data_IF_576505207225
#
_entry.id   IF_576505207225
#
_cell.length_a   1.000
_cell.length_b   1.000
_cell.length_c   1.000
_cell.angle_alpha   90.00
_cell.angle_beta   90.00
_cell.angle_gamma   90.00
#
_symmetry.space_group_name_H-M   'P 1'
#
loop_
_entity.id
_entity.type
_entity.pdbx_description
1 polymer ?
#
# COMPACT_ATOMS: atom_id res chain seq x y z
N UNK A 1 3.78 -8.71 5.88
CA UNK A 1 3.91 -10.53 5.34
C UNK A 1 5.26 -10.06 4.33
N UNK A 2 6.53 -10.41 4.14
CA UNK A 2 6.91 -10.30 2.75
C UNK A 2 6.95 -11.97 2.20
N UNK A 3 6.40 -11.99 0.75
CA UNK A 3 5.70 -13.04 0.42
C UNK A 3 6.94 -13.87 0.05
N UNK A 4 6.90 -15.21 -0.65
CA UNK A 4 7.99 -16.02 -0.54
C UNK A 4 8.93 -16.36 -1.77
N UNK A 5 8.33 -15.30 -3.06
CA UNK A 5 8.92 -15.44 -4.28
C UNK A 5 10.81 -15.56 -3.94
N UNK A 6 11.58 -16.00 -4.40
CA UNK A 6 13.01 -16.02 -4.84
C UNK A 6 13.46 -14.21 -4.62
N UNK A 7 13.98 -13.71 -3.87
CA UNK A 7 14.50 -12.34 -3.82
C UNK A 7 13.69 -11.84 -3.16
N UNK A 8 12.85 -12.01 -2.74
CA UNK A 8 10.98 -11.43 -2.31
C UNK A 8 11.56 -10.64 -0.78
N UNK A 9 12.91 -10.72 -0.02
CA UNK A 9 13.22 -9.64 0.58
C UNK A 9 14.20 -8.82 0.79
N UNK A 10 13.70 -7.19 1.31
CA UNK A 10 14.64 -5.99 0.85
C UNK A 10 15.64 -5.42 2.31
N UNK A 11 16.20 -4.87 1.78
CA UNK A 11 17.91 -4.58 2.73
C UNK A 11 16.92 -2.68 2.67
N UNK A 12 16.25 -2.19 2.30
CA UNK A 12 15.49 -1.05 2.02
C UNK A 12 14.59 -0.68 3.42
N UNK A 13 15.30 0.76 3.48
CA UNK A 13 14.19 1.45 4.44
C UNK A 13 12.78 1.22 3.93
N UNK A 14 11.79 0.47 5.17
CA UNK A 14 9.97 0.45 4.77
C UNK A 14 9.43 1.63 5.49
N UNK A 15 8.31 2.68 4.71
CA UNK A 15 7.90 3.37 5.81
C UNK A 15 6.51 2.89 5.22
N UNK A 16 5.82 3.36 6.13
CA UNK A 16 3.82 3.44 5.91
C UNK A 16 3.68 4.56 6.48
N UNK A 17 2.40 5.42 5.55
CA UNK A 17 1.79 6.18 6.05
C UNK A 17 -0.07 6.06 6.25
N UNK A 18 -0.55 6.02 7.32
CA UNK A 18 -1.89 5.65 7.46
C UNK A 18 -3.14 7.16 7.29
N UNK A 19 -4.04 6.70 6.27
CA UNK A 19 -4.69 7.47 5.89
C UNK A 19 -6.07 7.01 6.24
N UNK A 20 -6.95 7.60 7.17
CA UNK A 20 -8.32 7.76 7.98
C UNK A 20 -9.35 8.87 8.00
N UNK A 21 -10.31 8.75 8.03
CA UNK A 21 -11.02 9.73 7.96
C UNK A 21 -11.30 11.00 8.69
N UNK A 22 -9.88 10.98 10.05
CA UNK A 22 -10.10 12.14 10.62
C UNK A 22 -8.91 12.87 10.62
N UNK A 23 -7.91 12.24 10.24
CA UNK A 23 -6.21 12.52 10.22
C UNK A 23 -5.59 11.60 9.15
N UNK A 24 -4.32 12.20 8.49
CA UNK A 24 -3.43 11.19 8.21
C UNK A 24 -1.51 11.49 9.01
N UNK A 25 -1.31 10.42 8.71
CA UNK A 25 0.31 10.18 9.58
C UNK A 25 1.13 11.20 8.69
N UNK A 26 2.44 11.53 9.46
CA UNK A 26 3.60 11.54 8.50
C UNK A 26 3.92 10.04 8.49
N UNK A 27 4.91 10.16 7.31
CA UNK A 27 5.58 8.43 7.43
C UNK A 27 6.38 7.99 8.70
N UNK A 28 6.37 6.33 8.76
CA UNK A 28 6.60 6.10 9.91
C UNK A 28 7.58 4.91 9.10
N UNK A 29 8.52 4.89 9.51
CA UNK A 29 9.42 4.22 9.35
C UNK A 29 9.47 2.54 10.14
N UNK A 30 9.38 1.58 9.44
CA UNK A 30 9.03 0.21 9.92
C UNK A 30 10.78 -0.36 10.04
N UNK A 31 10.90 -0.48 11.48
CA UNK A 31 12.33 -1.11 12.22
C UNK A 31 11.87 -1.40 13.20
N UNK A 32 11.76 -3.25 13.65
CA UNK A 32 12.24 -3.19 15.04
C UNK A 32 13.44 -3.40 15.43
N UNK A 33 14.72 -3.72 14.86
CA UNK A 33 15.89 -3.68 15.43
C UNK A 33 16.37 -5.08 15.34
N UNK A 34 15.82 -5.78 14.67
CA UNK A 34 15.36 -7.33 13.87
C UNK A 34 15.87 -6.88 12.54
N UNK A 35 16.40 -7.94 11.78
CA UNK A 35 16.43 -8.34 10.13
C UNK A 35 15.26 -8.31 9.93
N UNK A 36 14.60 -7.28 9.14
CA UNK A 36 13.08 -7.40 9.13
C UNK A 36 13.40 -7.41 7.27
N UNK A 37 11.92 -7.90 7.10
CA UNK A 37 11.59 -8.03 5.61
C UNK A 37 12.28 -9.38 4.78
N UNK A 38 12.91 -9.56 5.74
CA UNK A 38 12.97 -11.46 5.15
C UNK A 38 11.98 -12.22 4.12
N UNK A 39 12.72 -12.78 3.03
CA UNK A 39 11.22 -13.80 2.35
C UNK A 39 10.80 -14.69 3.28
N UNK A 40 9.56 -14.79 2.73
CA UNK A 40 8.81 -15.24 3.45
C UNK A 40 8.35 -14.94 5.08
N UNK A 41 9.19 -13.95 5.57
CA UNK A 41 9.01 -13.37 6.98
C UNK A 41 7.50 -13.03 7.31
N UNK A 42 7.08 -12.96 8.35
CA UNK A 42 6.24 -11.80 9.33
C UNK A 42 7.01 -11.26 10.43
N UNK A 43 7.10 -9.86 10.11
CA UNK A 43 7.34 -8.86 11.12
C UNK A 43 6.53 -8.27 11.70
N UNK A 44 6.86 -7.60 12.91
CA UNK A 44 5.65 -7.11 13.86
C UNK A 44 6.36 -5.39 14.44
N UNK A 45 5.65 -4.90 13.88
CA UNK A 45 5.80 -3.33 14.38
C UNK A 45 4.58 -2.75 15.43
N UNK A 46 5.25 -2.31 16.70
CA UNK A 46 4.52 -1.25 17.59
C UNK A 46 4.77 0.31 17.02
N UNK A 47 3.90 0.96 16.62
CA UNK A 47 3.78 2.01 15.82
C UNK A 47 2.29 3.31 17.03
N UNK A 48 3.46 4.21 17.70
CA UNK A 48 2.23 5.55 18.29
C UNK A 48 2.55 6.10 17.20
N UNK A 49 1.16 6.82 17.23
CA UNK A 49 0.69 7.57 16.05
C UNK A 49 -0.13 8.60 16.60
N UNK A 50 -0.73 9.72 16.20
CA UNK A 50 -2.02 9.86 16.49
C UNK A 50 -2.83 9.45 15.77
N UNK A 51 -4.11 9.97 16.51
CA UNK A 51 -5.64 8.91 15.76
C UNK A 51 -6.03 9.65 14.51
N UNK A 52 -6.14 8.69 13.61
CA UNK A 52 -6.49 8.86 12.31
C UNK A 52 -8.28 8.72 11.98
N UNK A 53 -8.53 7.86 12.68
CA UNK A 53 -10.03 7.35 13.00
C UNK A 53 -10.04 6.04 11.98
N UNK A 54 -11.19 5.43 11.33
CA UNK A 54 -11.21 4.16 10.90
C UNK A 54 -10.47 4.46 9.34
N UNK A 55 -9.44 4.02 9.36
CA UNK A 55 -8.04 3.26 8.47
C UNK A 55 -9.13 3.01 7.20
N UNK A 56 -8.98 3.75 6.00
CA UNK A 56 -9.67 3.90 4.64
C UNK A 56 -8.39 3.30 3.76
N UNK A 57 -7.07 3.82 3.36
CA UNK A 57 -6.15 3.73 2.99
C UNK A 57 -4.95 3.81 3.67
N UNK A 58 -3.76 2.58 3.29
CA UNK A 58 -2.15 3.73 3.49
C UNK A 58 -1.77 3.53 2.35
N UNK A 59 -0.22 4.08 2.46
CA UNK A 59 0.49 4.15 1.57
C UNK A 59 1.87 3.53 2.18
N UNK A 60 1.96 2.00 1.31
CA UNK A 60 3.45 1.64 1.54
C UNK A 60 4.58 2.19 0.60
N UNK A 61 5.76 2.22 1.78
CA UNK A 61 6.98 2.49 0.24
C UNK A 61 8.71 2.28 0.97
N UNK A 62 9.43 2.34 0.12
CA UNK A 62 10.28 2.09 0.43
C UNK A 62 11.90 3.05 -0.30
N UNK A 63 13.14 3.20 0.94
CA UNK A 63 13.83 4.08 -0.01
C UNK A 63 14.52 3.60 -1.23
N UNK A 64 14.28 2.76 -1.57
CA UNK A 64 15.42 1.84 -2.81
C UNK A 64 16.71 1.67 -2.56
N UNK A 65 17.32 2.10 -1.08
CA UNK A 65 18.66 1.79 -0.64
C UNK A 65 18.93 0.12 -0.28
N UNK A 66 19.88 0.15 -0.71
CA UNK A 66 20.90 -1.25 -0.10
C UNK A 66 21.28 -1.94 -1.72
N UNK A 67 21.83 -3.59 -1.39
CA UNK A 67 21.92 -4.07 -2.65
C UNK A 67 21.01 -5.16 -3.43
N UNK A 68 20.27 -5.22 -2.45
CA UNK A 68 18.90 -5.81 -2.81
C UNK A 68 17.10 -5.11 -2.74
N UNK A 69 16.90 -3.98 -3.14
CA UNK A 69 15.98 -3.25 -2.69
C UNK A 69 14.86 -3.69 -2.87
N UNK A 70 14.56 -4.68 -3.67
CA UNK A 70 13.11 -4.86 -4.23
C UNK A 70 12.26 -5.92 -2.74
N UNK A 71 11.20 -5.45 -3.05
CA UNK A 71 10.71 -6.15 -2.46
C UNK A 71 9.46 -6.74 -2.76
N UNK A 72 8.48 -8.18 -2.21
CA UNK A 72 7.89 -8.74 -2.67
C UNK A 72 6.69 -8.44 -1.10
N UNK A 73 5.78 -8.01 -1.02
CA UNK A 73 4.94 -7.71 -0.42
C UNK A 73 3.31 -8.51 -0.65
N UNK A 74 3.58 -9.42 0.51
CA UNK A 74 2.04 -10.20 0.13
C UNK A 74 1.10 -9.36 1.31
N UNK A 75 1.00 -9.07 2.10
CA UNK A 75 -0.25 -8.34 2.88
C UNK A 75 0.52 -7.64 3.89
N UNK A 76 -0.31 -6.28 4.69
CA UNK A 76 -0.01 -6.21 6.17
C UNK A 76 -0.94 -6.25 6.45
N UNK A 77 -1.16 -6.47 8.00
CA UNK A 77 -2.10 -6.68 8.46
C UNK A 77 -2.01 -5.25 9.70
N UNK A 78 -2.98 -4.92 10.01
CA UNK A 78 -2.85 -3.35 10.89
C UNK A 78 -4.17 -3.57 12.64
N UNK A 79 -3.43 -3.84 13.55
CA UNK A 79 -4.50 -4.02 14.42
C UNK A 79 -4.67 -2.79 15.48
N UNK A 80 -5.59 -2.22 15.13
CA UNK A 80 -6.17 -0.73 16.10
C UNK A 80 -6.77 -1.36 17.53
N UNK A 81 -5.49 -1.22 18.58
CA UNK A 81 -5.94 -1.72 20.07
C UNK A 81 -6.83 -0.55 20.70
N UNK A 82 -7.00 0.18 20.07
CA UNK A 82 -8.19 1.52 20.72
C UNK A 82 -9.61 0.48 20.20
N UNK A 83 -9.67 0.41 19.30
CA UNK A 83 -11.28 0.48 18.89
C UNK A 83 -11.22 -1.18 18.61
N UNK A 84 -10.35 -1.94 18.96
CA UNK A 84 -10.47 -3.57 19.09
C UNK A 84 -11.07 -3.98 16.99
N UNK A 85 -9.69 -3.77 16.49
CA UNK A 85 -10.38 -3.49 14.75
C UNK A 85 -9.42 -4.44 14.31
N UNK A 86 -9.45 -5.19 13.48
CA UNK A 86 -8.25 -5.73 12.31
C UNK A 86 -8.60 -5.61 11.31
N UNK A 87 -7.75 -4.46 10.63
CA UNK A 87 -7.41 -4.27 8.80
C UNK A 87 -6.65 -5.59 8.64
N UNK A 88 -7.23 -6.17 7.41
CA UNK A 88 -6.19 -6.35 6.41
C UNK A 88 -5.78 -6.12 5.15
N UNK A 89 -4.45 -5.40 4.90
CA UNK A 89 -4.20 -4.62 3.57
C UNK A 89 -3.70 -5.78 2.58
N UNK A 90 -4.31 -6.11 1.68
CA UNK A 90 -3.77 -7.12 0.98
C UNK A 90 -2.65 -6.60 -0.93
N UNK A 91 -1.37 -6.89 -0.73
CA UNK A 91 -0.70 -6.12 -2.09
C UNK A 91 -0.65 -7.43 -3.32
N UNK A 92 0.47 -8.65 -2.72
CA UNK A 92 0.88 -9.42 -3.92
C UNK A 92 1.56 -9.17 -4.59
N UNK A 93 2.60 -8.00 -4.59
CA UNK A 93 3.17 -7.23 -6.14
C UNK A 93 4.48 -6.98 -5.19
N UNK A 94 5.69 -6.89 -6.16
CA UNK A 94 7.27 -6.30 -5.65
C UNK A 94 6.73 -4.58 -5.86
N UNK A 95 7.50 -4.36 -5.30
CA UNK A 95 7.68 -2.95 -4.82
C UNK A 95 9.00 -2.74 -5.12
N UNK A 96 9.56 -2.64 -6.12
CA UNK A 96 11.02 -2.80 -7.11
C UNK A 96 10.75 -1.60 -8.17
N UNK A 97 12.09 -1.54 -8.46
CA UNK A 97 12.32 -0.36 -9.80
C UNK A 97 12.58 -1.42 -10.84
N UNK A 98 12.41 -2.96 -11.27
CA UNK A 98 12.94 -4.09 -12.18
C UNK A 98 11.98 -4.91 -12.11
N UNK A 99 11.22 -5.08 -11.21
CA UNK A 99 10.00 -5.80 -11.03
C UNK A 99 8.51 -5.39 -11.14
N UNK A 100 8.19 -5.99 -11.60
CA UNK A 100 6.04 -5.64 -12.05
C UNK A 100 6.40 -4.13 -12.28
N UNK A 101 5.33 -3.23 -11.94
CA UNK A 101 4.88 -2.05 -12.24
C UNK A 101 6.39 -1.10 -11.98
N UNK A 102 7.19 -1.40 -11.50
CA UNK A 102 8.30 -0.13 -11.21
C UNK A 102 7.95 0.86 -10.53
N UNK A 103 7.35 0.56 -9.30
CA UNK A 103 6.74 1.59 -8.24
C UNK A 103 7.57 0.86 -6.91
N UNK A 104 7.81 2.02 -6.10
CA UNK A 104 8.51 1.67 -5.15
C UNK A 104 7.48 1.92 -4.08
N UNK A 105 6.55 2.43 -4.14
CA UNK A 105 5.46 2.68 -3.41
C UNK A 105 4.13 2.76 -4.07
N UNK A 106 3.22 2.37 -3.53
CA UNK A 106 1.75 1.94 -3.39
C UNK A 106 0.77 2.47 -2.43
N UNK A 107 -0.41 2.51 -2.92
CA UNK A 107 -1.49 2.79 -2.24
C UNK A 107 -2.19 1.22 -1.83
N UNK A 108 -2.76 1.12 -0.89
CA UNK A 108 -3.31 -0.48 -0.50
C UNK A 108 -4.83 0.45 0.38
N UNK A 109 -5.83 -0.77 0.03
CA UNK A 109 -7.22 -0.31 0.33
C UNK A 109 -7.42 -1.79 1.08
N UNK A 110 -7.98 -1.31 2.72
CA UNK A 110 -8.03 -2.79 3.00
C UNK A 110 -9.48 -3.78 2.51
N UNK A 111 -9.20 -5.11 2.54
CA UNK A 111 -10.32 -5.79 2.78
C UNK A 111 -11.29 -5.65 3.05
N UNK A 112 -12.75 -5.39 2.68
CA UNK A 112 -13.65 -5.16 2.86
C UNK A 112 -14.39 -6.46 4.38
N UNK A 113 -14.65 -5.45 5.93
CA UNK A 113 -14.47 -6.25 6.55
C UNK A 113 -15.80 -7.16 6.56
N UNK A 114 -15.88 -8.08 7.21
CA UNK A 114 -17.21 -9.07 7.17
C UNK A 114 -18.05 -8.03 7.88
N UNK A 115 -17.38 -7.89 9.30
CA UNK A 115 -17.98 -7.22 10.78
C UNK A 115 -18.73 -6.10 10.21
N UNK A 116 -18.32 -4.97 9.13
CA UNK A 116 -18.25 -3.98 8.48
C UNK A 116 -19.19 -3.89 7.56
N UNK A 117 -20.72 -4.72 7.35
CA UNK A 117 -21.44 -4.50 5.73
C UNK A 117 -21.41 -2.75 5.63
N UNK A 118 -20.51 -2.92 4.75
CA UNK A 118 -21.03 -1.26 4.66
C UNK A 118 -22.40 -1.23 3.61
N UNK A 119 -23.52 -0.30 4.08
CA UNK A 119 -24.73 -0.10 3.58
C UNK A 119 -24.81 -0.58 2.33
N UNK A 120 -25.60 -1.24 1.16
CA UNK A 120 -25.72 -1.76 -0.07
C UNK A 120 -25.62 -0.38 -1.19
N UNK A 121 -24.11 -0.89 -1.46
CA UNK A 121 -23.62 0.49 -2.46
C UNK A 121 -24.35 0.56 -3.56
N UNK A 122 -25.62 1.12 -3.75
CA UNK A 122 -26.62 1.79 -4.53
C UNK A 122 -25.37 1.94 -5.53
N UNK A 123 -25.65 1.32 -6.95
CA UNK A 123 -24.95 1.18 -8.36
C UNK A 123 -24.32 2.87 -8.01
N UNK A 124 -22.84 3.02 -7.96
CA UNK A 124 -22.98 4.29 -8.34
C UNK A 124 -22.05 4.65 -9.78
N UNK A 125 -23.10 5.07 -11.11
CA UNK A 125 -22.73 5.51 -12.03
C UNK A 125 -21.39 6.63 -12.15
N UNK A 126 -19.94 6.24 -12.77
CA UNK A 126 -19.12 7.07 -12.85
C UNK A 126 -19.66 7.95 -14.66
N UNK A 127 -19.99 8.97 -14.78
CA UNK A 127 -19.09 9.72 -15.90
C UNK A 127 -17.81 10.11 -15.88
N UNK A 128 -16.92 9.26 -16.48
CA UNK A 128 -15.24 9.65 -16.94
C UNK A 128 -15.32 10.48 -18.05
N UNK A 129 -14.75 11.51 -18.07
CA UNK A 129 -14.62 12.38 -19.44
C UNK A 129 -12.79 12.86 -19.39
N UNK A 130 -12.53 12.43 -20.10
CA UNK A 130 -11.28 12.08 -20.65
C UNK A 130 -10.51 13.67 -21.53
N UNK A 131 -10.04 14.38 -21.18
CA UNK A 131 -8.96 15.62 -22.35
C UNK A 131 -7.75 15.05 -22.44
N UNK A 132 -7.23 15.35 -23.40
CA UNK A 132 -6.08 15.23 -24.38
C UNK A 132 -6.03 16.57 -23.99
N UNK A 133 -4.50 17.19 -24.17
CA UNK A 133 -4.24 18.69 -23.92
C UNK A 133 -4.02 18.71 -25.33
N UNK A 134 -3.69 20.01 -26.11
CA UNK A 134 -3.16 20.16 -27.09
C UNK A 134 -2.23 20.86 -27.47
N UNK A 135 -1.34 20.37 -26.78
CA UNK A 135 0.27 20.77 -27.10
C UNK A 135 1.14 19.86 -28.21
N UNK A 136 2.20 20.47 -28.94
CA UNK A 136 2.76 19.21 -29.74
C UNK A 136 2.91 18.06 -29.08
N UNK A 137 2.67 16.84 -29.82
CA UNK A 137 2.77 15.30 -29.10
C UNK A 137 2.31 15.21 -27.87
N UNK A 138 1.02 16.01 -27.36
CA UNK A 138 0.66 15.62 -26.34
C UNK A 138 -0.49 14.09 -26.44
N UNK A 139 -0.44 13.14 -27.80
CA UNK A 139 -0.91 12.47 -28.09
C UNK A 139 -0.50 10.99 -27.40
N UNK A 140 -1.12 9.75 -27.47
CA UNK A 140 -0.34 8.51 -26.61
C UNK A 140 -0.74 7.48 -27.98
N UNK A 141 -0.04 6.69 -28.16
CA UNK A 141 -0.80 4.82 -28.67
C UNK A 141 -0.36 4.39 -28.06
N UNK A 142 -0.10 4.12 -26.36
CA UNK A 142 0.02 4.01 -25.31
C UNK A 142 -1.30 3.08 -25.13
N UNK A 143 -1.63 2.00 -24.43
CA UNK A 143 -2.72 1.56 -23.79
C UNK A 143 -3.20 2.22 -22.62
N UNK A 144 -4.20 3.45 -22.17
CA UNK A 144 -4.44 3.83 -21.58
C UNK A 144 -5.77 3.01 -20.23
N UNK A 145 -5.20 2.78 -19.18
CA UNK A 145 -6.66 2.64 -18.27
C UNK A 145 -6.69 3.22 -17.15
N UNK A 146 -8.11 3.16 -16.71
CA UNK A 146 -8.22 3.60 -15.71
C UNK A 146 -8.65 2.13 -14.61
N UNK A 147 -7.67 2.29 -13.29
CA UNK A 147 -8.44 1.24 -12.24
C UNK A 147 -9.49 2.19 -10.67
N UNK A 148 -10.29 1.75 -10.73
CA UNK A 148 -11.53 1.83 -9.72
C UNK A 148 -11.06 0.63 -8.44
N UNK A 149 -10.92 1.19 -7.10
CA UNK A 149 -11.02 0.04 -6.19
C UNK A 149 -12.05 0.61 -4.79
#
# INVERSE_FOLDING_TARGET
FTGKKPGAGTGADVFITLYGNLSETTPINLDNKNNNFEAGKKDEFIIECPTVGEIHKILIAHNNKGSAPGWFLDRILIEDLKNNHLYEFPCNKWLAKDEDDKQISRFLFPKKSPDHPKEPIEGVTYIITVYTGDKKNAGTDARVYIVMH
#
